data_IF_820507255201
#
_entry.id   IF_820507255201
#
_cell.length_a   1.000
_cell.length_b   1.000
_cell.length_c   1.000
_cell.angle_alpha   90.00
_cell.angle_beta   90.00
_cell.angle_gamma   90.00
#
_symmetry.space_group_name_H-M   'P 1'
#
loop_
_entity.id
_entity.type
_entity.pdbx_description
1 polymer ?
2 polymer ?
3 polymer ?
4 non-polymer ?
5 non-polymer ?
6 water ?
#
loop_
_entity_poly.entity_id
_entity_poly.type
_entity_poly.pdbx_seq_one_letter_code
_entity_poly.pdbx_strand_id
2 'polydeoxyribonucleotide' '(DT)(DC)(DA)(8OG)(DG)(DG)(DG)(DT)(DC)(DC)(DT)' ?
3 'polydeoxyribonucleotide' '(DA)(DG)(DG)(DA)(DC)(DC)(DC)' ?
#
# COMPACT_ATOMS: atom_id res chain seq x y z
N UNK A 27 5.82 -24.80 5.82
CA UNK A 27 4.88 -24.22 4.86
C UNK A 27 4.01 -23.16 5.52
N UNK A 28 3.82 -22.02 4.86
CA UNK A 28 2.97 -21.00 5.44
C UNK A 28 1.66 -20.85 4.67
N UNK A 29 0.65 -20.26 5.31
CA UNK A 29 -0.54 -19.81 4.62
C UNK A 29 -0.74 -18.30 4.85
N UNK A 30 -0.60 -17.54 3.77
CA UNK A 30 -0.61 -16.09 3.80
C UNK A 30 -1.82 -15.66 3.00
N UNK A 31 -2.51 -14.62 3.49
CA UNK A 31 -3.53 -13.97 2.70
C UNK A 31 -3.13 -12.52 2.43
N UNK A 32 -3.39 -12.06 1.21
CA UNK A 32 -3.26 -10.66 0.86
C UNK A 32 -4.66 -10.13 0.65
N UNK A 33 -5.02 -9.02 1.32
CA UNK A 33 -6.34 -8.43 1.19
C UNK A 33 -6.17 -7.13 0.45
N UNK A 34 -6.92 -6.95 -0.63
CA UNK A 34 -6.72 -5.76 -1.44
C UNK A 34 -8.06 -5.09 -1.69
N UNK A 35 -8.30 -3.91 -1.11
CA UNK A 35 -9.61 -3.25 -1.22
C UNK A 35 -9.90 -2.75 -2.64
N UNK A 36 -11.14 -2.94 -3.14
CA UNK A 36 -11.52 -2.38 -4.43
C UNK A 36 -11.61 -0.83 -4.45
N UNK A 37 -10.93 -0.19 -5.41
CA UNK A 37 -10.97 1.26 -5.64
C UNK A 37 -11.21 2.02 -4.33
N UNK A 38 -10.25 1.90 -3.44
CA UNK A 38 -10.46 2.24 -2.05
C UNK A 38 -10.98 3.67 -1.81
N UNK A 39 -10.28 4.68 -2.32
CA UNK A 39 -10.73 6.06 -2.11
C UNK A 39 -12.16 6.25 -2.63
N UNK A 40 -12.46 5.72 -3.82
CA UNK A 40 -13.81 5.82 -4.37
C UNK A 40 -14.86 5.17 -3.47
N UNK A 41 -14.55 3.98 -2.95
CA UNK A 41 -15.44 3.30 -2.00
C UNK A 41 -15.72 4.16 -0.77
N UNK A 42 -14.68 4.74 -0.21
CA UNK A 42 -14.84 5.59 0.95
C UNK A 42 -15.77 6.78 0.61
N UNK A 43 -15.60 7.37 -0.57
CA UNK A 43 -16.45 8.50 -1.01
C UNK A 43 -17.90 8.10 -1.27
N UNK A 44 -18.09 6.92 -1.84
CA UNK A 44 -19.44 6.44 -2.16
C UNK A 44 -20.20 6.13 -0.89
N UNK A 45 -19.47 5.76 0.14
CA UNK A 45 -20.05 5.54 1.45
C UNK A 45 -20.40 6.89 2.10
N UNK A 46 -19.49 7.86 1.97
CA UNK A 46 -19.71 9.21 2.52
C UNK A 46 -20.90 9.90 1.87
N UNK A 47 -20.97 9.83 0.56
CA UNK A 47 -22.11 10.38 -0.18
C UNK A 47 -22.73 9.31 -1.06
N UNK A 48 -23.57 8.46 -0.45
CA UNK A 48 -24.23 7.33 -1.13
C UNK A 48 -24.95 7.72 -2.41
N UNK A 49 -25.08 9.02 -2.67
CA UNK A 49 -25.74 9.49 -3.88
C UNK A 49 -24.82 9.33 -5.09
N UNK A 50 -23.61 8.85 -4.84
CA UNK A 50 -22.61 8.65 -5.88
C UNK A 50 -22.49 7.17 -6.26
N UNK A 51 -23.13 6.31 -5.47
CA UNK A 51 -23.01 4.85 -5.63
C UNK A 51 -23.38 4.37 -7.02
N UNK A 52 -24.16 5.16 -7.74
CA UNK A 52 -24.68 4.74 -9.03
C UNK A 52 -24.03 5.45 -10.22
N UNK A 53 -23.29 6.52 -9.95
CA UNK A 53 -22.64 7.28 -11.03
C UNK A 53 -21.16 6.94 -11.12
N UNK A 54 -20.58 7.09 -12.32
CA UNK A 54 -19.14 6.91 -12.48
C UNK A 54 -18.40 7.97 -11.67
N UNK A 55 -17.60 7.53 -10.71
CA UNK A 55 -16.93 8.45 -9.80
C UNK A 55 -15.42 8.40 -9.98
N UNK A 56 -14.81 9.57 -9.88
CA UNK A 56 -13.36 9.69 -9.93
C UNK A 56 -12.91 10.52 -8.74
N UNK A 57 -11.81 10.09 -8.12
CA UNK A 57 -11.24 10.83 -7.01
C UNK A 57 -10.04 11.60 -7.52
N UNK A 58 -10.05 12.92 -7.31
CA UNK A 58 -9.06 13.80 -7.92
C UNK A 58 -8.05 14.37 -6.93
N UNK A 59 -6.79 14.38 -7.34
CA UNK A 59 -5.76 15.08 -6.61
C UNK A 59 -5.00 15.97 -7.58
N UNK A 60 -5.07 17.28 -7.36
CA UNK A 60 -4.56 18.27 -8.30
C UNK A 60 -5.18 17.90 -9.64
N UNK A 61 -4.37 17.51 -10.61
CA UNK A 61 -4.81 17.32 -11.99
C UNK A 61 -4.88 15.84 -12.37
N UNK A 62 -4.86 14.96 -11.37
CA UNK A 62 -4.91 13.54 -11.65
C UNK A 62 -6.16 12.91 -11.05
N UNK A 63 -6.74 11.97 -11.79
CA UNK A 63 -7.76 11.11 -11.23
C UNK A 63 -7.00 9.91 -10.67
N UNK A 64 -6.80 9.88 -9.35
CA UNK A 64 -5.96 8.84 -8.78
C UNK A 64 -6.66 7.48 -8.77
N UNK A 65 -7.98 7.48 -8.63
CA UNK A 65 -8.74 6.24 -8.71
C UNK A 65 -10.20 6.52 -9.06
N UNK A 66 -10.89 5.48 -9.51
CA UNK A 66 -12.30 5.60 -9.91
C UNK A 66 -13.04 4.30 -9.60
N UNK A 67 -14.35 4.39 -9.40
CA UNK A 67 -15.16 3.20 -9.18
C UNK A 67 -15.31 2.40 -10.47
N UNK A 68 -15.84 1.19 -10.38
CA UNK A 68 -15.85 0.30 -11.54
C UNK A 68 -16.74 0.76 -12.69
N UNK A 69 -17.67 1.65 -12.42
CA UNK A 69 -18.48 2.20 -13.49
C UNK A 69 -17.65 3.09 -14.40
N UNK A 70 -16.76 3.87 -13.80
CA UNK A 70 -15.89 4.75 -14.55
C UNK A 70 -14.84 3.96 -15.34
N UNK A 71 -14.34 2.87 -14.74
CA UNK A 71 -13.37 2.02 -15.41
C UNK A 71 -14.01 1.39 -16.65
N UNK A 72 -15.33 1.17 -16.57
CA UNK A 72 -16.09 0.63 -17.68
C UNK A 72 -16.18 1.63 -18.82
N UNK A 73 -16.14 2.92 -18.47
CA UNK A 73 -16.23 3.98 -19.45
C UNK A 73 -14.85 4.41 -19.93
N UNK A 74 -13.85 3.57 -19.67
CA UNK A 74 -12.50 3.79 -20.17
C UNK A 74 -11.59 4.65 -19.33
N UNK A 75 -11.97 4.92 -18.09
CA UNK A 75 -11.12 5.71 -17.19
C UNK A 75 -10.07 4.80 -16.56
N UNK A 76 -8.82 5.28 -16.52
CA UNK A 76 -7.70 4.49 -15.98
C UNK A 76 -7.11 5.12 -14.72
N UNK A 77 -6.45 4.29 -13.91
CA UNK A 77 -5.84 4.75 -12.67
C UNK A 77 -4.70 5.75 -12.93
N UNK A 78 -4.70 6.86 -12.19
CA UNK A 78 -3.69 7.91 -12.33
C UNK A 78 -3.77 8.62 -13.69
N UNK A 79 -4.96 8.66 -14.28
CA UNK A 79 -5.15 9.32 -15.57
C UNK A 79 -5.35 10.83 -15.42
N UNK A 80 -4.91 11.58 -16.43
CA UNK A 80 -5.07 13.03 -16.46
C UNK A 80 -6.55 13.44 -16.48
N UNK A 81 -6.87 14.52 -15.76
CA UNK A 81 -8.25 15.03 -15.69
C UNK A 81 -8.72 15.55 -17.04
N UNK A 82 -7.77 15.92 -17.90
CA UNK A 82 -8.08 16.31 -19.27
C UNK A 82 -8.50 15.07 -20.06
N UNK A 83 -7.64 14.06 -20.06
CA UNK A 83 -7.97 12.77 -20.69
C UNK A 83 -9.29 12.23 -20.14
N UNK A 84 -9.41 12.18 -18.81
CA UNK A 84 -10.58 11.65 -18.15
C UNK A 84 -11.85 12.44 -18.48
N UNK A 85 -11.74 13.77 -18.51
CA UNK A 85 -12.89 14.62 -18.79
C UNK A 85 -13.42 14.41 -20.21
N UNK A 86 -12.51 14.19 -21.16
CA UNK A 86 -12.88 14.02 -22.55
C UNK A 86 -13.44 12.62 -22.83
N UNK A 87 -12.72 11.60 -22.39
CA UNK A 87 -13.14 10.22 -22.58
C UNK A 87 -14.45 9.91 -21.85
N UNK A 88 -14.74 10.67 -20.81
CA UNK A 88 -15.91 10.41 -19.99
C UNK A 88 -16.43 11.68 -19.32
N UNK A 89 -17.06 12.57 -20.09
CA UNK A 89 -17.56 13.84 -19.55
C UNK A 89 -18.73 13.70 -18.56
N UNK A 90 -19.19 12.48 -18.29
CA UNK A 90 -20.23 12.30 -17.28
C UNK A 90 -19.59 12.02 -15.92
N UNK A 91 -18.27 11.87 -15.93
CA UNK A 91 -17.50 11.55 -14.73
C UNK A 91 -17.72 12.56 -13.61
N UNK A 92 -18.12 12.08 -12.44
CA UNK A 92 -18.23 12.91 -11.25
C UNK A 92 -16.91 12.91 -10.51
N UNK A 93 -16.38 14.09 -10.23
CA UNK A 93 -15.10 14.18 -9.53
C UNK A 93 -15.28 14.68 -8.10
N UNK A 94 -14.69 13.96 -7.15
CA UNK A 94 -14.57 14.45 -5.78
C UNK A 94 -13.10 14.67 -5.46
N UNK A 95 -12.82 15.56 -4.53
CA UNK A 95 -11.45 15.89 -4.22
C UNK A 95 -10.89 15.01 -3.12
N UNK A 96 -9.80 14.30 -3.42
CA UNK A 96 -9.21 13.37 -2.47
C UNK A 96 -7.82 13.76 -1.98
N UNK A 97 -7.54 15.06 -1.94
CA UNK A 97 -6.22 15.53 -1.50
C UNK A 97 -6.02 15.39 0.01
N UNK A 98 -7.07 15.57 0.80
CA UNK A 98 -7.01 15.35 2.25
C UNK A 98 -7.25 13.86 2.48
N UNK A 99 -6.23 13.18 2.99
CA UNK A 99 -6.29 11.72 3.13
C UNK A 99 -6.90 11.26 4.45
N UNK A 100 -7.21 12.21 5.33
CA UNK A 100 -7.75 11.92 6.65
C UNK A 100 -8.78 10.77 6.72
N UNK A 101 -9.84 10.82 5.91
CA UNK A 101 -10.89 9.81 5.99
C UNK A 101 -10.43 8.48 5.41
N UNK A 102 -9.60 8.51 4.37
CA UNK A 102 -9.08 7.26 3.81
C UNK A 102 -8.16 6.59 4.83
N UNK A 103 -7.31 7.40 5.46
CA UNK A 103 -6.38 6.88 6.45
C UNK A 103 -7.13 6.25 7.61
N UNK A 104 -8.16 6.94 8.09
CA UNK A 104 -8.98 6.43 9.18
C UNK A 104 -9.69 5.12 8.83
N UNK A 105 -10.31 5.04 7.64
CA UNK A 105 -10.91 3.78 7.25
C UNK A 105 -9.83 2.69 7.06
N UNK A 106 -8.68 3.09 6.52
CA UNK A 106 -7.56 2.15 6.36
C UNK A 106 -7.20 1.46 7.67
N UNK A 107 -7.14 2.24 8.76
CA UNK A 107 -6.82 1.63 10.05
C UNK A 107 -7.94 0.78 10.62
N UNK A 108 -9.20 1.11 10.33
CA UNK A 108 -10.29 0.26 10.79
C UNK A 108 -10.18 -1.13 10.13
N UNK A 109 -9.77 -1.15 8.86
CA UNK A 109 -9.59 -2.42 8.15
C UNK A 109 -8.49 -3.26 8.79
N UNK A 110 -7.30 -2.69 8.99
CA UNK A 110 -6.29 -3.52 9.58
C UNK A 110 -6.57 -3.95 11.01
N UNK A 111 -7.23 -3.10 11.82
CA UNK A 111 -7.62 -3.53 13.16
C UNK A 111 -8.60 -4.68 13.12
N UNK A 112 -9.54 -4.63 12.19
CA UNK A 112 -10.47 -5.73 12.02
C UNK A 112 -9.71 -7.02 11.66
N UNK A 113 -8.74 -6.94 10.76
CA UNK A 113 -7.96 -8.11 10.40
C UNK A 113 -7.09 -8.63 11.56
N UNK A 114 -6.57 -7.70 12.36
CA UNK A 114 -5.76 -8.06 13.52
C UNK A 114 -6.53 -8.88 14.54
N UNK A 115 -7.84 -8.79 14.49
CA UNK A 115 -8.71 -9.53 15.38
C UNK A 115 -8.74 -11.00 14.96
N UNK A 116 -8.56 -11.26 13.67
CA UNK A 116 -8.43 -12.63 13.16
C UNK A 116 -7.10 -13.25 13.58
N UNK A 117 -6.01 -12.57 13.27
CA UNK A 117 -4.69 -12.99 13.70
C UNK A 117 -3.88 -11.72 13.83
N UNK A 118 -3.08 -11.63 14.89
CA UNK A 118 -2.40 -10.40 15.30
C UNK A 118 -1.27 -9.92 14.38
N UNK A 119 -0.72 -10.82 13.57
CA UNK A 119 0.37 -10.44 12.66
C UNK A 119 -0.18 -9.92 11.36
N UNK A 120 -0.36 -8.61 11.27
CA UNK A 120 -0.90 -8.00 10.06
C UNK A 120 0.05 -6.93 9.56
N UNK A 121 0.49 -7.08 8.31
CA UNK A 121 1.38 -6.12 7.69
C UNK A 121 0.62 -5.25 6.70
N UNK A 122 0.68 -3.94 6.89
CA UNK A 122 0.03 -3.03 5.96
C UNK A 122 0.92 -2.78 4.78
N UNK A 123 0.34 -2.59 3.60
CA UNK A 123 1.12 -2.11 2.47
C UNK A 123 0.34 -0.96 1.82
N UNK A 124 0.77 0.27 2.06
CA UNK A 124 -0.04 1.42 1.69
C UNK A 124 -1.34 1.44 2.48
N UNK A 125 -2.33 2.17 1.99
CA UNK A 125 -3.59 2.30 2.70
C UNK A 125 -4.60 1.21 2.43
N UNK A 126 -4.44 0.48 1.33
CA UNK A 126 -5.53 -0.41 0.93
C UNK A 126 -5.17 -1.89 0.84
N UNK A 127 -3.95 -2.24 1.27
CA UNK A 127 -3.49 -3.64 1.26
C UNK A 127 -3.00 -4.09 2.63
N UNK A 128 -3.33 -5.34 2.99
CA UNK A 128 -2.83 -5.99 4.20
C UNK A 128 -2.41 -7.43 3.90
N UNK A 129 -1.34 -7.89 4.52
CA UNK A 129 -1.00 -9.31 4.53
C UNK A 129 -1.30 -9.84 5.93
N UNK A 130 -1.84 -11.05 6.00
CA UNK A 130 -1.99 -11.72 7.28
C UNK A 130 -1.37 -13.12 7.20
N UNK A 131 -0.59 -13.50 8.20
CA UNK A 131 -0.06 -14.85 8.28
C UNK A 131 -1.08 -15.72 9.00
N UNK A 132 -1.71 -16.62 8.25
CA UNK A 132 -2.80 -17.43 8.77
C UNK A 132 -2.36 -18.82 9.21
N UNK A 133 -1.07 -19.10 9.14
CA UNK A 133 -0.65 -20.50 9.29
C UNK A 133 -0.96 -21.09 10.66
N UNK A 134 -0.80 -20.30 11.72
CA UNK A 134 -1.18 -20.75 13.06
C UNK A 134 -2.69 -20.98 13.19
N UNK A 135 -3.48 -20.04 12.70
CA UNK A 135 -4.94 -20.15 12.68
C UNK A 135 -5.39 -21.39 11.91
N UNK A 136 -4.76 -21.64 10.76
CA UNK A 136 -5.15 -22.78 9.92
C UNK A 136 -4.91 -24.08 10.68
N UNK A 137 -3.75 -24.16 11.33
CA UNK A 137 -3.36 -25.32 12.10
C UNK A 137 -4.32 -25.59 13.25
N UNK A 138 -4.74 -24.53 13.93
CA UNK A 138 -5.72 -24.65 15.01
C UNK A 138 -7.01 -25.27 14.51
N UNK A 139 -7.51 -24.74 13.41
CA UNK A 139 -8.77 -25.23 12.85
C UNK A 139 -8.66 -26.70 12.43
N UNK A 140 -7.55 -27.05 11.79
CA UNK A 140 -7.40 -28.42 11.33
C UNK A 140 -7.38 -29.39 12.51
N UNK A 141 -6.75 -28.99 13.61
CA UNK A 141 -6.72 -29.82 14.80
C UNK A 141 -8.11 -30.07 15.39
N UNK A 142 -8.99 -29.09 15.26
CA UNK A 142 -10.35 -29.23 15.77
C UNK A 142 -11.18 -30.14 14.87
N UNK A 143 -10.72 -30.34 13.66
CA UNK A 143 -11.47 -31.14 12.70
C UNK A 143 -11.44 -32.63 12.99
N UNK A 144 -12.59 -33.26 12.82
CA UNK A 144 -12.70 -34.71 12.82
C UNK A 144 -12.53 -35.20 11.39
N UNK A 145 -12.30 -36.49 11.21
CA UNK A 145 -12.18 -37.04 9.86
C UNK A 145 -13.54 -37.04 9.15
N UNK A 146 -14.61 -36.97 9.94
CA UNK A 146 -15.96 -36.91 9.40
C UNK A 146 -16.14 -35.75 8.43
N UNK A 147 -15.87 -34.53 8.88
CA UNK A 147 -16.04 -33.35 8.03
C UNK A 147 -14.72 -32.84 7.45
N UNK A 148 -13.69 -33.68 7.49
CA UNK A 148 -12.47 -33.41 6.76
C UNK A 148 -12.63 -33.95 5.35
N UNK A 149 -13.69 -34.74 5.17
CA UNK A 149 -14.03 -35.33 3.88
C UNK A 149 -13.72 -34.43 2.68
N UNK A 150 -14.37 -33.28 2.46
CA UNK A 150 -15.42 -32.53 3.21
C UNK A 150 -15.00 -31.07 3.28
N UNK A 151 -13.72 -30.83 3.59
CA UNK A 151 -13.15 -29.50 3.46
C UNK A 151 -13.35 -28.97 2.04
N UNK A 152 -13.79 -27.72 1.94
CA UNK A 152 -14.19 -27.15 0.66
C UNK A 152 -13.51 -25.78 0.43
N UNK A 153 -13.33 -25.39 -0.82
CA UNK A 153 -12.73 -24.11 -1.11
C UNK A 153 -13.79 -23.00 -1.06
N UNK A 154 -13.37 -21.82 -0.65
CA UNK A 154 -14.22 -20.66 -0.81
C UNK A 154 -13.60 -19.75 -1.87
N UNK A 155 -14.38 -19.43 -2.91
CA UNK A 155 -13.87 -18.61 -4.01
C UNK A 155 -13.21 -19.41 -5.12
N UNK A 156 -12.38 -18.72 -5.90
CA UNK A 156 -11.75 -19.28 -7.08
C UNK A 156 -10.49 -20.08 -6.75
N UNK A 157 -10.21 -21.11 -7.52
CA UNK A 157 -8.91 -21.77 -7.45
C UNK A 157 -8.16 -21.32 -8.68
N UNK A 158 -6.97 -20.77 -8.49
CA UNK A 158 -6.18 -20.25 -9.60
C UNK A 158 -5.95 -21.33 -10.69
N UNK A 159 -6.19 -20.95 -11.94
CA UNK A 159 -5.99 -21.81 -13.10
C UNK A 159 -6.90 -23.03 -13.06
N UNK A 160 -8.05 -22.91 -12.38
CA UNK A 160 -8.98 -24.03 -12.24
C UNK A 160 -8.30 -25.34 -11.88
N UNK A 161 -7.27 -25.27 -11.05
CA UNK A 161 -6.52 -26.48 -10.71
C UNK A 161 -7.28 -27.47 -9.81
N UNK A 162 -7.12 -28.75 -10.07
CA UNK A 162 -7.85 -29.76 -9.29
C UNK A 162 -7.32 -29.86 -7.86
N UNK A 163 -8.26 -29.91 -6.91
CA UNK A 163 -7.92 -30.06 -5.51
C UNK A 163 -7.66 -31.51 -5.17
N UNK A 164 -6.62 -31.78 -4.39
CA UNK A 164 -6.39 -33.12 -3.90
C UNK A 164 -6.56 -33.14 -2.41
N UNK A 165 -7.71 -33.64 -1.96
CA UNK A 165 -8.08 -33.60 -0.55
C UNK A 165 -7.12 -34.39 0.34
N UNK A 166 -6.25 -35.21 -0.28
CA UNK A 166 -5.33 -36.03 0.49
C UNK A 166 -4.01 -35.30 0.57
N UNK A 167 -3.92 -34.16 -0.11
CA UNK A 167 -2.69 -33.38 -0.10
C UNK A 167 -2.77 -32.34 1.01
N UNK A 168 -1.93 -32.48 2.03
CA UNK A 168 -2.08 -31.65 3.24
C UNK A 168 -1.86 -30.16 2.93
N UNK A 169 -1.02 -29.87 1.95
CA UNK A 169 -0.82 -28.48 1.53
C UNK A 169 -2.09 -27.91 0.92
N UNK A 170 -2.78 -28.71 0.11
CA UNK A 170 -4.05 -28.28 -0.48
C UNK A 170 -5.07 -28.01 0.62
N UNK A 171 -5.16 -28.90 1.59
CA UNK A 171 -6.12 -28.74 2.69
C UNK A 171 -5.86 -27.44 3.47
N UNK A 172 -4.60 -27.15 3.74
CA UNK A 172 -4.20 -26.01 4.54
C UNK A 172 -4.57 -24.72 3.80
N UNK A 173 -4.34 -24.69 2.50
CA UNK A 173 -4.69 -23.54 1.67
C UNK A 173 -6.20 -23.33 1.53
N UNK A 174 -6.97 -24.41 1.49
CA UNK A 174 -8.42 -24.27 1.42
C UNK A 174 -9.01 -23.73 2.73
N UNK A 175 -8.44 -24.13 3.86
CA UNK A 175 -8.86 -23.58 5.14
C UNK A 175 -8.52 -22.08 5.15
N UNK A 176 -7.36 -21.73 4.60
CA UNK A 176 -7.00 -20.33 4.39
C UNK A 176 -8.07 -19.58 3.60
N UNK A 177 -8.53 -20.16 2.50
CA UNK A 177 -9.55 -19.50 1.69
C UNK A 177 -10.83 -19.31 2.48
N UNK A 178 -11.14 -20.23 3.38
CA UNK A 178 -12.30 -20.07 4.26
C UNK A 178 -12.13 -18.88 5.21
N UNK A 179 -10.96 -18.78 5.83
CA UNK A 179 -10.66 -17.65 6.69
C UNK A 179 -10.72 -16.35 5.91
N UNK A 180 -10.13 -16.36 4.72
CA UNK A 180 -10.17 -15.19 3.85
C UNK A 180 -11.59 -14.73 3.55
N UNK A 181 -12.48 -15.69 3.30
CA UNK A 181 -13.89 -15.38 3.05
C UNK A 181 -14.55 -14.75 4.29
N UNK A 182 -14.29 -15.31 5.45
CA UNK A 182 -14.78 -14.72 6.70
C UNK A 182 -14.30 -13.27 6.88
N UNK A 183 -13.03 -13.04 6.57
CA UNK A 183 -12.45 -11.70 6.60
C UNK A 183 -13.19 -10.74 5.67
N UNK A 184 -13.37 -11.13 4.41
CA UNK A 184 -14.06 -10.25 3.48
C UNK A 184 -15.51 -10.02 3.92
N UNK A 185 -16.14 -11.04 4.49
CA UNK A 185 -17.51 -10.91 4.96
C UNK A 185 -17.61 -9.93 6.13
N UNK A 186 -16.67 -10.03 7.08
CA UNK A 186 -16.66 -9.14 8.22
C UNK A 186 -16.39 -7.68 7.82
N UNK A 187 -15.53 -7.50 6.81
CA UNK A 187 -15.19 -6.18 6.31
C UNK A 187 -16.40 -5.54 5.66
N UNK A 188 -17.16 -6.34 4.94
CA UNK A 188 -18.40 -5.81 4.39
C UNK A 188 -19.46 -5.53 5.47
N UNK A 189 -19.70 -6.52 6.33
CA UNK A 189 -20.74 -6.41 7.34
C UNK A 189 -20.48 -5.33 8.41
N UNK A 190 -19.21 -5.11 8.73
CA UNK A 190 -18.85 -4.17 9.80
C UNK A 190 -18.36 -2.82 9.33
N UNK A 191 -17.77 -2.76 8.14
CA UNK A 191 -17.23 -1.50 7.65
C UNK A 191 -17.84 -1.06 6.33
N UNK A 192 -18.63 -1.92 5.72
CA UNK A 192 -19.27 -1.58 4.46
C UNK A 192 -18.36 -1.68 3.23
N UNK A 193 -17.20 -2.28 3.41
CA UNK A 193 -16.18 -2.31 2.34
C UNK A 193 -16.04 -3.66 1.65
N UNK A 194 -15.83 -3.61 0.33
CA UNK A 194 -15.55 -4.79 -0.45
C UNK A 194 -14.09 -4.83 -0.87
N UNK A 195 -13.60 -6.03 -1.20
CA UNK A 195 -12.22 -6.17 -1.63
C UNK A 195 -11.93 -7.57 -2.07
N UNK A 196 -10.72 -7.79 -2.55
CA UNK A 196 -10.29 -9.10 -3.01
C UNK A 196 -9.33 -9.71 -2.01
N UNK A 197 -9.15 -11.03 -2.07
CA UNK A 197 -8.18 -11.70 -1.21
C UNK A 197 -7.46 -12.71 -2.09
N UNK A 198 -6.19 -12.94 -1.81
CA UNK A 198 -5.45 -13.99 -2.48
C UNK A 198 -4.80 -14.81 -1.38
N UNK A 199 -4.90 -16.13 -1.47
CA UNK A 199 -4.33 -17.00 -0.45
C UNK A 199 -3.24 -17.85 -1.08
N UNK A 200 -2.05 -17.89 -0.49
CA UNK A 200 -0.93 -18.65 -1.07
C UNK A 200 0.11 -18.90 0.01
N UNK A 201 1.24 -19.48 -0.37
CA UNK A 201 2.24 -19.95 0.60
C UNK A 201 3.28 -18.89 0.96
N UNK A 202 3.26 -17.75 0.28
CA UNK A 202 4.14 -16.63 0.66
C UNK A 202 3.53 -15.31 0.20
N UNK A 203 4.12 -14.19 0.62
CA UNK A 203 3.54 -12.86 0.36
C UNK A 203 3.49 -12.50 -1.12
N UNK A 204 4.57 -12.78 -1.83
CA UNK A 204 4.66 -12.55 -3.28
C UNK A 204 3.50 -13.21 -4.02
N UNK A 205 3.31 -14.52 -3.80
CA UNK A 205 2.27 -15.25 -4.51
C UNK A 205 0.87 -14.82 -4.08
N UNK A 206 0.69 -14.52 -2.80
CA UNK A 206 -0.63 -14.14 -2.32
C UNK A 206 -1.03 -12.82 -2.99
N UNK A 207 -0.08 -11.91 -3.11
CA UNK A 207 -0.34 -10.61 -3.72
C UNK A 207 -0.54 -10.72 -5.23
N UNK A 208 0.25 -11.56 -5.90
CA UNK A 208 0.04 -11.81 -7.33
C UNK A 208 -1.31 -12.45 -7.59
N UNK A 209 -1.71 -13.37 -6.71
CA UNK A 209 -2.96 -14.11 -6.97
C UNK A 209 -4.25 -13.38 -6.56
N UNK A 210 -4.17 -12.42 -5.64
CA UNK A 210 -5.36 -11.75 -5.11
C UNK A 210 -6.09 -10.95 -6.17
N UNK A 211 -5.35 -10.46 -7.16
CA UNK A 211 -5.96 -9.71 -8.24
C UNK A 211 -6.42 -10.50 -9.47
N UNK A 212 -6.34 -11.82 -9.44
CA UNK A 212 -6.69 -12.60 -10.62
C UNK A 212 -8.17 -12.45 -10.97
N UNK A 213 -9.05 -12.50 -9.96
CA UNK A 213 -10.46 -12.19 -10.17
C UNK A 213 -10.86 -10.96 -9.36
N UNK A 214 -11.33 -9.93 -10.07
CA UNK A 214 -11.70 -8.63 -9.48
C UNK A 214 -12.95 -8.12 -10.17
N UNK A 215 -13.75 -7.28 -9.50
CA UNK A 215 -13.59 -6.88 -8.10
C UNK A 215 -14.32 -7.82 -7.13
N UNK A 216 -14.05 -7.60 -5.86
CA UNK A 216 -14.77 -8.27 -4.79
C UNK A 216 -14.86 -9.78 -4.93
N UNK A 217 -13.72 -10.45 -5.14
CA UNK A 217 -13.68 -11.91 -5.29
C UNK A 217 -12.39 -12.39 -4.68
N UNK A 218 -12.20 -13.70 -4.58
CA UNK A 218 -10.97 -14.19 -3.98
C UNK A 218 -10.48 -15.42 -4.68
N UNK A 219 -9.18 -15.62 -4.63
CA UNK A 219 -8.61 -16.80 -5.25
C UNK A 219 -7.45 -17.38 -4.49
N UNK A 220 -7.37 -18.71 -4.55
CA UNK A 220 -6.34 -19.45 -3.85
C UNK A 220 -5.40 -20.13 -4.86
N UNK A 221 -4.12 -20.10 -4.55
CA UNK A 221 -3.10 -20.63 -5.42
C UNK A 221 -2.59 -21.93 -4.83
N UNK A 222 -2.82 -23.03 -5.53
CA UNK A 222 -2.22 -24.31 -5.15
C UNK A 222 -0.81 -24.39 -5.72
N UNK A 223 0.08 -25.12 -5.04
CA UNK A 223 1.52 -25.03 -5.35
C UNK A 223 1.88 -25.45 -6.78
N UNK A 224 1.19 -26.43 -7.33
CA UNK A 224 1.57 -26.86 -8.68
C UNK A 224 1.22 -25.85 -9.77
N UNK A 225 0.55 -24.76 -9.40
CA UNK A 225 0.23 -23.69 -10.37
C UNK A 225 1.11 -22.48 -10.18
N UNK A 226 2.11 -22.59 -9.32
CA UNK A 226 3.01 -21.47 -9.06
C UNK A 226 3.69 -20.97 -10.33
N UNK A 227 4.24 -21.88 -11.13
CA UNK A 227 4.98 -21.44 -12.29
C UNK A 227 4.03 -20.81 -13.30
N UNK A 228 2.80 -21.32 -13.39
CA UNK A 228 1.84 -20.78 -14.33
C UNK A 228 1.55 -19.30 -13.96
N UNK A 229 1.40 -19.02 -12.65
CA UNK A 229 1.16 -17.65 -12.16
C UNK A 229 2.33 -16.71 -12.45
N UNK A 230 3.56 -17.14 -12.20
CA UNK A 230 4.68 -16.22 -12.43
C UNK A 230 4.93 -15.98 -13.91
N UNK A 231 4.72 -17.00 -14.75
CA UNK A 231 4.88 -16.81 -16.19
C UNK A 231 3.70 -16.12 -16.85
N UNK A 232 2.60 -15.95 -16.12
CA UNK A 232 1.49 -15.18 -16.64
C UNK A 232 1.85 -13.68 -16.67
N UNK A 233 2.88 -13.26 -15.94
CA UNK A 233 3.29 -11.84 -15.97
C UNK A 233 3.95 -11.50 -17.30
N UNK A 234 3.80 -10.26 -17.76
CA UNK A 234 4.34 -9.88 -19.06
C UNK A 234 5.60 -9.03 -19.00
N UNK A 235 5.83 -8.35 -17.89
CA UNK A 235 7.04 -7.54 -17.67
C UNK A 235 7.59 -7.82 -16.28
N UNK A 236 8.92 -7.86 -16.13
CA UNK A 236 9.52 -8.10 -14.82
C UNK A 236 9.19 -7.00 -13.79
N UNK A 237 8.80 -5.83 -14.27
CA UNK A 237 8.34 -4.78 -13.36
C UNK A 237 7.02 -5.20 -12.66
N UNK A 238 6.28 -6.14 -13.23
CA UNK A 238 5.06 -6.59 -12.58
C UNK A 238 5.33 -7.40 -11.30
N UNK A 239 6.58 -7.81 -11.08
CA UNK A 239 6.93 -8.45 -9.81
C UNK A 239 7.08 -7.43 -8.66
N UNK A 240 6.31 -7.63 -7.56
CA UNK A 240 6.45 -6.76 -6.39
C UNK A 240 7.87 -6.86 -5.83
N UNK A 241 8.58 -5.73 -5.72
CA UNK A 241 9.96 -5.75 -5.30
C UNK A 241 10.88 -5.26 -6.42
N UNK A 242 10.42 -5.40 -7.66
CA UNK A 242 11.17 -4.88 -8.80
C UNK A 242 10.53 -3.59 -9.29
N UNK A 243 11.16 -2.45 -8.98
CA UNK A 243 10.60 -1.15 -9.30
C UNK A 243 11.21 -0.46 -10.51
N UNK A 244 10.94 0.84 -10.65
CA UNK A 244 11.37 1.58 -11.84
C UNK A 244 12.86 1.47 -12.12
N UNK A 245 13.68 1.76 -11.11
CA UNK A 245 15.13 1.75 -11.29
C UNK A 245 15.66 0.35 -11.58
N UNK A 246 15.24 -0.62 -10.79
CA UNK A 246 15.71 -1.99 -10.96
C UNK A 246 15.28 -2.58 -12.31
N UNK A 247 14.07 -2.24 -12.73
CA UNK A 247 13.55 -2.73 -13.99
C UNK A 247 14.41 -2.17 -15.10
N UNK A 248 14.76 -0.89 -14.99
CA UNK A 248 15.57 -0.23 -16.00
C UNK A 248 16.93 -0.92 -16.17
N UNK A 249 17.57 -1.25 -15.06
CA UNK A 249 18.85 -1.95 -15.13
C UNK A 249 18.69 -3.32 -15.81
N UNK A 250 17.69 -4.08 -15.38
CA UNK A 250 17.43 -5.40 -15.98
C UNK A 250 17.16 -5.30 -17.48
N UNK A 251 16.32 -4.35 -17.86
CA UNK A 251 16.03 -4.09 -19.25
C UNK A 251 17.34 -3.84 -19.99
N UNK A 252 18.21 -3.04 -19.38
CA UNK A 252 19.52 -2.75 -19.96
C UNK A 252 20.30 -4.02 -20.24
N UNK A 253 20.12 -5.03 -19.40
CA UNK A 253 20.89 -6.26 -19.51
C UNK A 253 20.25 -7.25 -20.49
N UNK A 254 19.20 -6.82 -21.18
CA UNK A 254 18.50 -7.71 -22.11
C UNK A 254 17.46 -8.58 -21.44
N UNK A 255 17.23 -8.34 -20.14
CA UNK A 255 16.29 -9.14 -19.37
C UNK A 255 14.89 -8.52 -19.40
N UNK A 256 13.95 -9.22 -20.02
CA UNK A 256 12.59 -8.68 -20.18
C UNK A 256 11.46 -9.54 -19.62
N UNK A 257 11.52 -10.84 -19.84
CA UNK A 257 10.48 -11.73 -19.32
C UNK A 257 10.88 -12.26 -17.95
N UNK A 258 9.91 -12.81 -17.22
CA UNK A 258 10.22 -13.51 -15.98
C UNK A 258 11.23 -14.62 -16.24
N UNK A 259 11.02 -15.39 -17.31
CA UNK A 259 11.94 -16.47 -17.71
C UNK A 259 13.35 -15.95 -18.01
N UNK A 260 13.46 -14.82 -18.67
CA UNK A 260 14.78 -14.19 -18.85
C UNK A 260 15.47 -14.01 -17.51
N UNK A 261 14.74 -13.46 -16.54
CA UNK A 261 15.35 -13.19 -15.24
C UNK A 261 15.68 -14.48 -14.52
N UNK A 262 14.81 -15.48 -14.65
CA UNK A 262 15.05 -16.78 -14.06
C UNK A 262 16.37 -17.36 -14.54
N UNK A 263 16.67 -17.20 -15.83
CA UNK A 263 17.78 -17.90 -16.47
C UNK A 263 19.05 -17.06 -16.62
N UNK A 264 19.04 -15.82 -16.16
CA UNK A 264 20.21 -14.96 -16.29
C UNK A 264 21.29 -15.37 -15.29
N UNK A 265 22.55 -15.16 -15.65
CA UNK A 265 23.70 -15.54 -14.81
C UNK A 265 23.63 -14.93 -13.41
N UNK A 266 23.57 -15.78 -12.38
CA UNK A 266 23.58 -15.26 -11.01
C UNK A 266 24.85 -14.45 -10.74
N UNK A 267 25.99 -14.94 -11.21
CA UNK A 267 27.27 -14.25 -11.03
C UNK A 267 27.22 -12.83 -11.61
N UNK A 268 26.80 -12.73 -12.87
CA UNK A 268 26.73 -11.43 -13.52
C UNK A 268 25.75 -10.53 -12.80
N UNK A 269 24.54 -11.03 -12.57
CA UNK A 269 23.51 -10.27 -11.88
C UNK A 269 24.04 -9.77 -10.53
N UNK A 270 24.66 -10.65 -9.75
CA UNK A 270 25.21 -10.26 -8.44
C UNK A 270 26.16 -9.07 -8.54
N UNK A 271 26.95 -9.04 -9.60
CA UNK A 271 27.91 -7.97 -9.83
C UNK A 271 27.25 -6.68 -10.31
N UNK A 272 26.12 -6.82 -11.01
CA UNK A 272 25.43 -5.68 -11.59
C UNK A 272 24.57 -4.91 -10.59
N UNK A 273 23.87 -5.63 -9.71
CA UNK A 273 22.93 -4.97 -8.79
C UNK A 273 23.28 -5.19 -7.33
N UNK A 274 24.38 -5.88 -7.08
CA UNK A 274 24.79 -6.18 -5.72
C UNK A 274 24.24 -7.52 -5.27
N UNK A 275 24.94 -8.16 -4.35
CA UNK A 275 24.55 -9.48 -3.89
C UNK A 275 23.14 -9.49 -3.28
N UNK A 276 22.78 -8.44 -2.55
CA UNK A 276 21.48 -8.40 -1.87
C UNK A 276 20.29 -8.35 -2.85
N UNK A 277 20.30 -7.36 -3.73
CA UNK A 277 19.22 -7.20 -4.68
C UNK A 277 19.17 -8.39 -5.64
N UNK A 278 20.34 -8.80 -6.14
CA UNK A 278 20.40 -9.85 -7.14
C UNK A 278 19.81 -11.15 -6.65
N UNK A 279 20.29 -11.64 -5.52
CA UNK A 279 19.77 -12.89 -5.00
C UNK A 279 18.28 -12.82 -4.67
N UNK A 280 17.85 -11.69 -4.12
CA UNK A 280 16.44 -11.51 -3.77
C UNK A 280 15.52 -11.52 -4.99
N UNK A 281 15.81 -10.66 -5.97
CA UNK A 281 14.93 -10.55 -7.13
C UNK A 281 14.99 -11.80 -8.01
N UNK A 282 16.13 -12.48 -8.07
CA UNK A 282 16.16 -13.72 -8.82
C UNK A 282 15.29 -14.79 -8.16
N UNK A 283 15.30 -14.86 -6.83
CA UNK A 283 14.37 -15.76 -6.15
C UNK A 283 12.92 -15.40 -6.47
N UNK A 284 12.58 -14.09 -6.41
CA UNK A 284 11.23 -13.63 -6.76
C UNK A 284 10.77 -14.16 -8.13
N UNK A 285 11.68 -14.24 -9.09
CA UNK A 285 11.33 -14.64 -10.45
C UNK A 285 10.92 -16.10 -10.56
N UNK A 286 11.32 -16.92 -9.56
CA UNK A 286 10.86 -18.31 -9.45
C UNK A 286 9.63 -18.47 -8.53
N UNK A 287 9.12 -17.35 -8.00
CA UNK A 287 7.95 -17.40 -7.12
C UNK A 287 8.33 -17.67 -5.69
N UNK A 288 9.62 -17.50 -5.37
CA UNK A 288 10.17 -17.81 -4.06
C UNK A 288 10.37 -16.53 -3.24
N UNK A 289 9.85 -16.51 -2.02
CA UNK A 289 9.88 -15.30 -1.19
C UNK A 289 9.72 -15.74 0.26
N UNK A 290 10.81 -15.72 1.02
CA UNK A 290 10.76 -16.20 2.40
C UNK A 290 10.58 -15.06 3.42
N UNK A 291 10.30 -13.86 2.92
CA UNK A 291 10.11 -12.71 3.82
C UNK A 291 8.90 -12.91 4.71
N UNK A 292 9.06 -12.62 6.00
CA UNK A 292 7.98 -12.83 6.98
C UNK A 292 6.95 -11.74 6.84
N UNK A 293 5.71 -12.05 7.22
CA UNK A 293 4.71 -11.02 7.42
C UNK A 293 5.12 -10.32 8.71
N UNK A 294 5.29 -9.00 8.62
CA UNK A 294 5.72 -8.17 9.76
C UNK A 294 4.53 -7.47 10.40
N UNK A 295 4.44 -7.45 11.73
CA UNK A 295 3.36 -6.70 12.39
C UNK A 295 3.62 -5.20 12.22
N UNK A 296 2.78 -4.51 11.44
CA UNK A 296 2.99 -3.08 11.18
C UNK A 296 2.77 -2.25 12.44
N UNK A 297 1.67 -2.53 13.15
CA UNK A 297 1.35 -1.79 14.37
C UNK A 297 1.08 -0.32 14.07
N UNK A 298 1.30 0.57 15.08
CA UNK A 298 1.08 2.01 14.85
C UNK A 298 2.13 2.54 13.87
N UNK A 299 1.77 3.58 13.10
CA UNK A 299 2.70 4.15 12.12
C UNK A 299 3.98 4.70 12.77
N UNK A 300 5.08 4.71 12.02
CA UNK A 300 6.37 5.13 12.57
C UNK A 300 6.67 6.58 12.24
N UNK A 301 5.80 7.17 11.44
CA UNK A 301 5.94 8.57 11.07
C UNK A 301 4.61 9.12 10.64
N UNK A 302 4.47 10.43 10.75
CA UNK A 302 3.30 11.17 10.30
C UNK A 302 3.83 12.25 9.39
N UNK A 303 3.26 12.39 8.21
CA UNK A 303 3.65 13.52 7.37
C UNK A 303 2.46 14.14 6.64
N UNK A 304 2.63 15.37 6.16
CA UNK A 304 1.63 16.05 5.35
C UNK A 304 2.41 16.79 4.27
N UNK A 305 1.88 16.81 3.06
CA UNK A 305 2.55 17.54 2.00
C UNK A 305 1.57 18.32 1.11
N UNK A 306 2.11 19.35 0.45
CA UNK A 306 1.37 20.03 -0.58
C UNK A 306 2.31 20.30 -1.75
N UNK A 307 1.82 20.05 -2.95
CA UNK A 307 2.58 20.38 -4.14
C UNK A 307 1.95 21.61 -4.78
N UNK A 308 2.74 22.34 -5.56
CA UNK A 308 2.27 23.57 -6.19
C UNK A 308 3.13 23.90 -7.39
N UNK A 309 2.68 24.85 -8.19
CA UNK A 309 3.44 25.23 -9.37
C UNK A 309 4.67 26.05 -8.98
N UNK A 310 4.53 26.90 -7.97
CA UNK A 310 5.63 27.78 -7.60
C UNK A 310 5.54 28.36 -6.18
N UNK A 311 6.68 28.35 -5.50
CA UNK A 311 6.88 29.09 -4.26
C UNK A 311 8.28 29.68 -4.32
N UNK A 312 8.37 31.00 -4.34
CA UNK A 312 9.65 31.66 -4.52
C UNK A 312 9.96 32.67 -3.42
N UNK A 313 9.17 32.65 -2.35
CA UNK A 313 9.41 33.53 -1.23
C UNK A 313 9.32 32.79 0.10
N UNK A 314 10.08 33.28 1.07
CA UNK A 314 10.09 32.73 2.41
C UNK A 314 8.78 33.03 3.12
N UNK A 315 8.18 34.18 2.81
CA UNK A 315 6.92 34.57 3.45
C UNK A 315 5.84 33.51 3.30
N UNK A 316 5.57 33.10 2.07
CA UNK A 316 4.54 32.11 1.81
C UNK A 316 5.02 30.72 2.19
N UNK A 317 6.31 30.46 2.00
CA UNK A 317 6.90 29.21 2.41
C UNK A 317 6.55 28.96 3.88
N UNK A 318 6.62 30.02 4.68
CA UNK A 318 6.29 29.92 6.09
C UNK A 318 4.82 29.63 6.32
N UNK A 319 3.95 30.37 5.64
CA UNK A 319 2.50 30.13 5.75
C UNK A 319 2.18 28.70 5.34
N UNK A 320 2.76 28.27 4.23
CA UNK A 320 2.62 26.90 3.74
C UNK A 320 2.93 25.95 4.89
N UNK A 321 4.17 26.04 5.36
CA UNK A 321 4.64 25.18 6.43
C UNK A 321 3.75 25.24 7.66
N UNK A 322 3.29 26.44 8.00
CA UNK A 322 2.41 26.60 9.16
C UNK A 322 1.13 25.82 8.94
N UNK A 323 0.64 25.84 7.72
CA UNK A 323 -0.58 25.13 7.35
C UNK A 323 -0.41 23.63 7.57
N UNK A 324 0.70 23.09 7.07
CA UNK A 324 1.00 21.67 7.22
C UNK A 324 1.18 21.32 8.68
N UNK A 325 1.90 22.17 9.41
CA UNK A 325 2.19 21.93 10.82
C UNK A 325 0.91 21.89 11.63
N UNK A 326 -0.03 22.76 11.30
CA UNK A 326 -1.35 22.76 11.92
C UNK A 326 -1.96 21.38 11.81
N UNK A 327 -2.09 20.88 10.58
CA UNK A 327 -2.66 19.55 10.33
C UNK A 327 -1.96 18.46 11.15
N UNK A 328 -0.63 18.43 11.07
CA UNK A 328 0.12 17.38 11.74
C UNK A 328 -0.15 17.34 13.24
N UNK A 329 -0.16 18.52 13.86
CA UNK A 329 -0.31 18.60 15.31
C UNK A 329 -1.61 17.96 15.79
N UNK A 330 -2.69 18.16 15.04
CA UNK A 330 -3.95 17.50 15.33
C UNK A 330 -3.76 15.99 15.37
N UNK A 331 -2.88 15.50 14.52
CA UNK A 331 -2.68 14.06 14.34
C UNK A 331 -1.85 13.43 15.44
N UNK A 332 -0.74 14.06 15.81
CA UNK A 332 0.06 13.59 16.94
C UNK A 332 -0.73 13.74 18.22
N UNK A 333 -1.63 14.71 18.24
CA UNK A 333 -2.52 14.95 19.36
C UNK A 333 -3.31 13.69 19.72
N UNK A 334 -4.16 13.23 18.81
CA UNK A 334 -5.04 12.10 19.10
C UNK A 334 -4.32 10.74 19.12
N UNK A 335 -3.12 10.71 18.56
CA UNK A 335 -2.33 9.48 18.53
C UNK A 335 -1.95 9.05 19.93
N UNK A 336 -1.25 9.93 20.64
CA UNK A 336 -0.81 9.64 22.00
C UNK A 336 0.69 9.81 22.15
N UNK A 337 1.46 8.93 21.51
CA UNK A 337 2.92 8.98 21.54
C UNK A 337 3.43 10.35 21.13
N UNK A 338 4.68 10.62 21.43
CA UNK A 338 5.29 11.91 21.11
C UNK A 338 6.46 11.74 20.15
N UNK A 339 6.53 12.63 19.14
CA UNK A 339 7.62 12.63 18.17
C UNK A 339 8.90 13.28 18.71
N UNK A 340 10.04 12.65 18.47
CA UNK A 340 11.32 13.19 18.93
C UNK A 340 12.17 13.78 17.81
N UNK A 341 11.69 13.71 16.57
CA UNK A 341 12.35 14.48 15.51
C UNK A 341 11.38 15.01 14.45
N UNK A 342 11.74 16.15 13.88
CA UNK A 342 10.97 16.75 12.80
C UNK A 342 11.83 16.74 11.55
N UNK A 343 11.18 16.63 10.42
CA UNK A 343 11.87 16.70 9.15
C UNK A 343 11.09 17.64 8.27
N UNK A 344 11.81 18.48 7.54
CA UNK A 344 11.22 19.34 6.54
C UNK A 344 11.72 18.84 5.20
N UNK A 345 10.82 18.74 4.23
CA UNK A 345 11.20 18.24 2.93
C UNK A 345 10.78 19.22 1.83
N UNK A 346 11.59 19.29 0.77
CA UNK A 346 11.27 20.13 -0.39
C UNK A 346 11.56 19.45 -1.71
N UNK A 347 11.06 20.06 -2.78
CA UNK A 347 11.34 19.67 -4.16
C UNK A 347 11.51 20.95 -4.97
N UNK A 348 12.70 21.16 -5.53
CA UNK A 348 12.95 22.37 -6.33
C UNK A 348 12.51 22.19 -7.77
N UNK A 349 12.39 23.30 -8.49
CA UNK A 349 11.95 23.27 -9.88
C UNK A 349 12.95 22.54 -10.78
N UNK A 350 12.42 21.78 -11.74
CA UNK A 350 13.22 20.96 -12.65
C UNK A 350 13.93 19.84 -11.89
N UNK A 356 14.38 13.47 -6.41
CA UNK A 356 14.65 14.87 -6.64
C UNK A 356 14.28 15.73 -5.44
N UNK A 357 14.17 15.08 -4.28
CA UNK A 357 13.79 15.78 -3.06
C UNK A 357 15.00 16.00 -2.15
N UNK A 358 14.95 17.09 -1.38
CA UNK A 358 15.95 17.33 -0.36
C UNK A 358 15.28 17.50 1.00
N UNK A 359 15.99 17.12 2.07
CA UNK A 359 15.42 17.18 3.40
C UNK A 359 16.44 17.54 4.47
N UNK A 360 15.94 18.14 5.54
CA UNK A 360 16.71 18.43 6.73
C UNK A 360 15.87 17.99 7.92
N UNK A 361 16.52 17.37 8.89
CA UNK A 361 15.83 16.97 10.10
C UNK A 361 16.66 17.38 11.33
N UNK A 362 16.01 17.40 12.48
CA UNK A 362 16.71 17.67 13.73
C UNK A 362 15.82 17.22 14.87
N UNK A 363 16.43 16.89 16.01
CA UNK A 363 15.60 16.54 17.17
C UNK A 363 14.72 17.71 17.59
N UNK A 364 13.58 17.40 18.21
CA UNK A 364 12.68 18.41 18.74
C UNK A 364 13.06 18.69 20.19
N UNK A 365 13.24 19.97 20.54
CA UNK A 365 13.60 20.39 21.90
C UNK A 365 12.73 19.70 22.95
N UNK A 366 13.37 19.17 23.99
CA UNK A 366 12.68 18.38 25.01
C UNK A 366 11.47 19.11 25.61
N UNK A 367 11.63 20.40 25.88
CA UNK A 367 10.55 21.20 26.44
C UNK A 367 9.38 21.33 25.47
N UNK A 368 9.69 21.48 24.18
CA UNK A 368 8.67 21.54 23.14
C UNK A 368 7.87 20.23 23.08
N UNK A 369 8.55 19.11 23.32
CA UNK A 369 7.93 17.80 23.29
C UNK A 369 6.72 17.70 24.22
N UNK A 370 6.81 18.35 25.38
CA UNK A 370 5.66 18.43 26.27
C UNK A 370 4.76 19.60 25.87
N UNK A 371 3.81 19.32 24.97
CA UNK A 371 2.98 20.38 24.39
C UNK A 371 1.48 20.17 24.54
N UNK A 372 0.99 18.99 24.14
CA UNK A 372 -0.44 18.72 24.14
C UNK A 372 -1.01 18.67 25.56
N UNK A 376 -1.91 22.06 25.02
CA UNK A 376 -2.68 23.09 25.72
C UNK A 376 -1.91 24.41 25.84
N UNK A 377 -0.86 24.57 25.06
CA UNK A 377 -0.09 25.81 25.03
C UNK A 377 0.09 26.25 23.58
N UNK A 378 1.16 27.00 23.30
CA UNK A 378 1.45 27.42 21.93
C UNK A 378 2.70 26.78 21.37
N UNK A 379 2.56 25.56 20.85
CA UNK A 379 3.68 24.82 20.32
C UNK A 379 3.98 25.25 18.87
N UNK A 380 2.98 25.82 18.21
CA UNK A 380 3.14 26.29 16.85
C UNK A 380 4.40 27.13 16.66
N UNK A 381 4.41 28.31 17.29
CA UNK A 381 5.48 29.28 17.10
C UNK A 381 6.91 28.70 17.28
N UNK A 382 7.15 27.97 18.37
CA UNK A 382 8.50 27.40 18.49
C UNK A 382 8.81 26.32 17.44
N UNK A 383 7.80 25.57 17.02
CA UNK A 383 8.01 24.54 16.01
C UNK A 383 8.25 25.17 14.64
N UNK A 384 7.50 26.21 14.31
CA UNK A 384 7.68 26.91 13.05
C UNK A 384 9.08 27.53 13.00
N UNK A 385 9.53 28.02 14.14
CA UNK A 385 10.86 28.60 14.23
C UNK A 385 11.91 27.59 13.80
N UNK A 386 11.80 26.38 14.34
CA UNK A 386 12.72 25.29 14.01
C UNK A 386 12.64 24.91 12.54
N UNK A 387 11.44 24.76 12.03
CA UNK A 387 11.24 24.38 10.63
C UNK A 387 11.80 25.41 9.66
N UNK A 388 11.72 26.68 10.03
CA UNK A 388 12.24 27.74 9.16
C UNK A 388 13.78 27.75 9.17
N UNK A 389 14.38 27.58 10.33
CA UNK A 389 15.83 27.45 10.39
C UNK A 389 16.26 26.34 9.45
N UNK A 390 15.58 25.19 9.54
CA UNK A 390 15.84 24.06 8.64
C UNK A 390 15.65 24.45 7.18
N UNK A 391 14.60 25.24 6.93
CA UNK A 391 14.31 25.70 5.58
C UNK A 391 15.43 26.57 5.03
N UNK A 392 15.88 27.54 5.81
CA UNK A 392 16.94 28.44 5.35
C UNK A 392 18.27 27.71 5.17
N UNK A 393 18.50 26.68 5.98
CA UNK A 393 19.71 25.87 5.88
C UNK A 393 19.80 25.17 4.53
N UNK A 394 18.65 24.89 3.95
CA UNK A 394 18.56 24.12 2.72
C UNK A 394 18.26 25.02 1.52
N UNK A 395 17.64 26.16 1.78
CA UNK A 395 17.31 27.11 0.73
C UNK A 395 18.00 28.46 0.98
N UNK A 396 18.76 28.91 -0.01
CA UNK A 396 19.40 30.23 0.05
C UNK A 396 18.40 31.34 -0.25
N UNK A 397 17.87 31.97 0.79
CA UNK A 397 16.83 32.98 0.64
C UNK A 397 17.35 34.31 0.08
N UNK A 398 18.67 34.45 0.01
CA UNK A 398 19.29 35.65 -0.55
C UNK A 398 19.43 35.55 -2.07
N UNK A 399 19.17 34.36 -2.60
CA UNK A 399 19.18 34.13 -4.04
C UNK A 399 17.91 33.40 -4.48
N UNK A 400 17.32 33.84 -5.61
CA UNK A 400 16.03 33.35 -6.11
C UNK A 400 15.91 31.84 -6.00
N UNK A 401 14.77 31.37 -5.50
CA UNK A 401 14.49 29.94 -5.44
C UNK A 401 13.10 29.64 -5.98
N UNK A 402 12.91 28.40 -6.44
CA UNK A 402 11.64 27.99 -7.04
C UNK A 402 11.23 26.60 -6.55
N UNK A 403 10.43 26.56 -5.49
CA UNK A 403 10.00 25.29 -4.92
C UNK A 403 8.68 24.81 -5.53
N UNK A 404 8.51 23.49 -5.59
CA UNK A 404 7.33 22.91 -6.19
C UNK A 404 6.64 21.91 -5.25
N UNK A 405 7.22 21.74 -4.05
CA UNK A 405 6.61 20.92 -2.99
C UNK A 405 7.15 21.27 -1.61
N UNK A 406 6.27 21.22 -0.62
CA UNK A 406 6.67 21.32 0.78
C UNK A 406 6.07 20.17 1.60
N UNK A 407 6.86 19.61 2.50
CA UNK A 407 6.39 18.55 3.38
C UNK A 407 7.02 18.64 4.77
N UNK A 408 6.21 18.36 5.79
CA UNK A 408 6.68 18.26 7.15
C UNK A 408 6.41 16.85 7.65
N UNK A 409 7.39 16.25 8.32
CA UNK A 409 7.25 14.90 8.83
C UNK A 409 7.70 14.81 10.28
N UNK A 410 6.86 14.24 11.13
CA UNK A 410 7.25 13.88 12.49
C UNK A 410 7.61 12.41 12.51
N UNK A 411 8.77 12.10 13.09
CA UNK A 411 9.17 10.71 13.26
C UNK A 411 9.86 10.48 14.59
N UNK A 412 10.51 9.33 14.71
CA UNK A 412 11.12 8.93 15.97
C UNK A 412 10.11 9.13 17.09
N UNK A 413 9.01 8.39 16.99
CA UNK A 413 7.94 8.49 17.98
C UNK A 413 8.25 7.63 19.20
N UNK A 414 7.93 8.16 20.38
CA UNK A 414 8.12 7.43 21.63
C UNK A 414 6.97 7.67 22.60
#
# INVERSE_FOLDING_TARGET
MELADVGAAASSQGVHDQVLPTPNASSRVIVHVDLDCFYAQVEMISNPELKDKPLGVQQKYLVVTCNYEARKLGVKKLMNVRDAKEKCPQLVLVNGEDLTRYREMSYKVTELLEEFSPVVERLGFDENFVDLTEMVEKRLQQLQSDELSAVTVSGHVYNNQSINLLDVLHIRLLVGSQIAAEMREAMYNQLGLTGCAGVASNKLLAKLVSGVFKPNQQTVLLPESCQHLIHSLNHIKEIPGIGYKTAKCLEALGINSVRDLQTFSPKILEKELGISVAQRIQKLSFGEDNSPVILSGPPQSFSEEDSFKKCSSEVEAKNKIEELLASLLNRVCQDGRKPHTVRLIIRRYSSEKHYGRESRQCPIPSHVIQKLGTGNYDVMTPMVDILMKLFRNMVNVKMPFHLTLLSVCFCNLKALNTAK
#
